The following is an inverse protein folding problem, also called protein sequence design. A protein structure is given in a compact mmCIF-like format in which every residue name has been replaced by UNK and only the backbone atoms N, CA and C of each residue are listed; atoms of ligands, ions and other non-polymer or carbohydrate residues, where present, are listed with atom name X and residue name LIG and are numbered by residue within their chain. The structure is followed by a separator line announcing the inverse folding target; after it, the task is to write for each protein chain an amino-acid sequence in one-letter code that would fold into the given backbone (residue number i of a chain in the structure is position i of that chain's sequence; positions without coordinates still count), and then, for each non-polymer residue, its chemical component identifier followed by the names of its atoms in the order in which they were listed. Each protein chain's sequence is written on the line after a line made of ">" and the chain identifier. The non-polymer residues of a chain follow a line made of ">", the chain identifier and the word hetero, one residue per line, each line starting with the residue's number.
data_IF_953548927360
#
_entry.id   IF_953548927360
#
_cell.length_a   1.000
_cell.length_b   1.000
_cell.length_c   1.000
_cell.angle_alpha   90.00
_cell.angle_beta   90.00
_cell.angle_gamma   90.00
#
_symmetry.space_group_name_H-M   'P 1'
#
loop_
_entity.id
_entity.type
_entity.pdbx_description
1 polymer ?
#
# COMPACT_ATOMS: atom_id res chain seq x y z
N UNK A 1 11.29 0.41 21.76
CA UNK A 1 10.29 0.74 21.22
C UNK A 1 10.57 1.35 20.36
N UNK A 2 10.96 1.94 19.25
CA UNK A 2 11.23 2.10 18.41
C UNK A 2 11.42 1.25 17.00
N UNK A 3 12.47 0.58 17.02
CA UNK A 3 12.37 -0.92 16.51
C UNK A 3 11.65 -1.40 16.30
N UNK A 4 10.73 -1.87 17.20
CA UNK A 4 9.37 -2.87 17.28
C UNK A 4 8.11 -1.85 16.51
N UNK A 5 8.24 -0.60 16.65
CA UNK A 5 7.28 0.23 15.73
C UNK A 5 7.27 0.34 14.41
N UNK A 6 8.62 0.08 14.05
CA UNK A 6 9.06 0.26 12.44
C UNK A 6 9.16 -1.07 11.77
N UNK A 7 8.87 -2.32 12.69
CA UNK A 7 8.90 -3.57 12.43
C UNK A 7 7.04 -3.42 12.38
N UNK A 8 5.95 -2.86 12.86
CA UNK A 8 4.87 -2.95 12.70
C UNK A 8 4.70 -1.89 11.62
N UNK A 9 5.34 -1.10 11.36
CA UNK A 9 4.38 -0.40 10.26
C UNK A 9 5.04 -1.43 8.60
N UNK A 10 6.44 -1.95 8.81
CA UNK A 10 6.50 -3.05 7.79
C UNK A 10 5.60 -3.75 7.44
N UNK A 11 5.68 -4.23 8.72
CA UNK A 11 4.42 -5.87 8.51
C UNK A 11 3.12 -5.31 7.62
N UNK A 12 2.80 -3.98 8.44
CA UNK A 12 1.96 -3.70 7.61
C UNK A 12 1.31 -2.79 6.16
N UNK A 13 2.51 -2.46 5.68
CA UNK A 13 2.58 -1.86 4.79
C UNK A 13 2.99 -3.26 3.66
N UNK A 14 3.38 -4.46 4.12
CA UNK A 14 3.47 -5.64 3.54
C UNK A 14 1.93 -5.97 3.24
N UNK A 15 1.06 -6.26 4.25
CA UNK A 15 -0.29 -6.92 4.28
C UNK A 15 -0.86 -5.81 3.68
N UNK A 16 -0.88 -4.66 3.36
CA UNK A 16 -1.80 -3.83 2.81
C UNK A 16 -1.36 -3.71 1.29
N UNK A 17 -0.34 -3.63 1.34
CA UNK A 17 -0.06 -3.88 -0.59
C UNK A 17 0.24 -5.36 -0.88
N UNK A 18 0.51 -6.16 -0.39
CA UNK A 18 -0.04 -7.83 -0.47
C UNK A 18 -1.63 -7.95 -1.14
N UNK A 19 -2.34 -7.30 -0.10
CA UNK A 19 -3.84 -7.19 -0.51
C UNK A 19 -4.26 -6.31 -1.57
N UNK A 20 -3.70 -5.43 -2.21
CA UNK A 20 -3.74 -4.73 -3.14
C UNK A 20 -2.97 -5.35 -4.51
N UNK A 21 -2.12 -5.98 -4.07
CA UNK A 21 -1.78 -6.94 -5.31
C UNK A 21 -2.52 -8.12 -5.98
N UNK A 22 -2.93 -8.75 -4.96
CA UNK A 22 -3.69 -10.02 -5.03
C UNK A 22 -5.14 -10.31 -4.90
N UNK A 23 -5.67 -8.94 -4.34
CA UNK A 23 -7.25 -8.94 -4.06
C UNK A 23 -7.93 -7.13 -4.16
N UNK A 24 -7.05 -6.98 -6.10
CA UNK A 24 -7.49 -5.21 -6.01
C UNK A 24 -8.82 -4.77 -6.06
N UNK A 25 -9.74 -5.95 -6.06
CA UNK A 25 -11.25 -5.46 -6.47
C UNK A 25 -11.79 -5.20 -4.86
N UNK A 26 -11.57 -6.33 -4.04
CA UNK A 26 -11.89 -6.03 -2.74
C UNK A 26 -11.12 -4.79 -1.92
N UNK A 27 -9.82 -4.75 -2.29
CA UNK A 27 -9.80 -3.39 -1.77
C UNK A 27 -10.32 -2.19 -2.13
N UNK A 28 -10.18 -2.09 -3.61
CA UNK A 28 -11.54 -0.89 -4.28
C UNK A 28 -13.18 -0.82 -3.29
N UNK A 29 -13.57 -2.34 -3.30
CA UNK A 29 -14.61 -2.52 -2.68
C UNK A 29 -14.59 -2.03 -1.21
N UNK A 30 -13.51 -1.67 -0.60
CA UNK A 30 -13.46 -0.98 0.74
C UNK A 30 -13.27 0.51 0.36
N UNK A 31 -12.49 0.66 -0.05
CA UNK A 31 -11.91 2.28 -0.67
C UNK A 31 -13.39 3.01 -0.86
N UNK A 32 -14.14 1.73 -1.67
CA UNK A 32 -15.77 2.91 -2.56
C UNK A 32 -16.46 3.06 -0.97
N UNK A 33 -16.24 2.12 0.04
CA UNK A 33 -17.23 1.90 1.38
C UNK A 33 -16.61 3.19 2.36
N UNK A 34 -15.03 2.77 2.35
CA UNK A 34 -14.73 4.39 3.30
C UNK A 34 -14.37 5.86 2.71
N UNK A 35 -15.51 6.71 3.53
CA UNK A 35 -15.04 8.40 2.86
C UNK A 35 -13.79 8.53 3.05
N UNK A 36 -13.27 8.57 4.03
CA UNK A 36 -11.76 9.06 4.09
C UNK A 36 -10.99 8.22 2.94
N UNK A 37 -10.65 6.95 2.58
CA UNK A 37 -9.83 6.63 1.42
C UNK A 37 -10.10 7.33 0.12
N UNK A 38 -11.59 7.46 0.15
CA UNK A 38 -12.25 7.88 -1.11
C UNK A 38 -12.24 9.37 -1.73
N UNK A 39 -11.45 9.81 0.03
CA UNK A 39 -11.31 11.70 -0.14
C UNK A 39 -9.74 11.40 -0.59
N UNK A 40 -8.79 10.62 -0.09
CA UNK A 40 -7.34 10.22 -0.09
C UNK A 40 -7.50 10.00 -1.87
N UNK A 41 -8.00 9.28 -2.27
CA UNK A 41 -7.60 9.08 -3.41
C UNK A 41 -8.44 9.99 -4.65
N UNK A 42 -9.60 10.93 -3.99
CA UNK A 42 -9.65 12.03 -5.06
C UNK A 42 -8.12 13.15 -4.67
N UNK A 43 -8.11 13.62 -3.73
CA UNK A 43 -6.92 14.71 -3.45
C UNK A 43 -5.55 14.18 -4.16
N UNK A 44 -4.87 12.84 -4.04
CA UNK A 44 -3.82 12.81 -4.68
C UNK A 44 -4.01 12.33 -5.55
N UNK A 45 -5.25 11.47 -6.38
CA UNK A 45 -4.84 10.62 -7.87
C UNK A 45 -6.02 11.55 -8.41
N UNK A 46 -7.01 12.28 -8.25
CA UNK A 46 -8.02 12.72 -9.01
C UNK A 46 -9.13 11.64 -9.49
N UNK A 47 -8.62 10.53 -8.81
CA UNK A 47 -10.03 9.56 -8.60
C UNK A 47 -11.32 9.76 -8.37
N UNK A 48 -12.31 9.39 -9.14
CA UNK A 48 -13.51 9.26 -8.61
C UNK A 48 -14.28 8.10 -8.59
N UNK A 49 -15.53 7.98 -7.92
CA UNK A 49 -15.98 6.86 -7.45
C UNK A 49 -16.50 5.93 -8.65
N UNK A 50 -16.90 6.76 -9.98
CA UNK A 50 -17.25 6.06 -11.17
C UNK A 50 -15.89 5.52 -11.70
N UNK A 51 -14.52 5.82 -11.78
CA UNK A 51 -14.03 5.25 -12.41
C UNK A 51 -13.37 4.42 -11.39
N UNK A 52 -13.28 3.67 -10.12
CA UNK A 52 -13.08 3.07 -9.13
C UNK A 52 -13.31 1.57 -9.29
N UNK A 53 -14.87 1.39 -10.22
CA UNK A 53 -14.79 0.31 -10.23
C UNK A 53 -14.53 0.53 -11.96
N UNK A 54 -13.78 0.41 -13.02
CA UNK A 54 -13.28 0.52 -14.22
C UNK A 54 -11.81 -0.43 -14.30
N UNK A 55 -11.49 -1.50 -15.43
CA UNK A 55 -10.43 -2.16 -15.61
C UNK A 55 -9.74 -1.16 -15.39
N UNK A 56 -9.43 0.15 -15.58
CA UNK A 56 -8.30 0.71 -15.20
C UNK A 56 -7.37 0.74 -13.65
N UNK A 57 -8.46 1.01 -12.81
CA UNK A 57 -8.42 1.29 -11.35
C UNK A 57 -7.68 0.32 -10.73
N UNK A 58 -8.74 -0.90 -11.01
CA UNK A 58 -7.75 -2.52 -10.92
C UNK A 58 -6.35 -2.52 -11.05
N UNK A 59 -6.07 -2.38 -12.24
CA UNK A 59 -5.06 -2.52 -12.61
C UNK A 59 -3.67 -1.70 -11.86
N UNK A 60 -4.44 -0.28 -11.68
CA UNK A 60 -3.82 1.08 -11.24
C UNK A 60 -3.61 0.46 -10.04
N UNK A 61 -4.12 0.31 -8.93
CA UNK A 61 -4.34 -0.28 -7.69
C UNK A 61 -3.60 -1.55 -7.61
N UNK A 62 -3.24 -2.58 -8.45
CA UNK A 62 -2.59 -3.75 -8.63
C UNK A 62 -0.75 -3.52 -8.86
N UNK A 63 -0.97 -2.92 -9.54
CA UNK A 63 0.62 -2.01 -10.34
C UNK A 63 1.29 -1.21 -8.24
N UNK A 64 -0.03 -0.30 -7.49
CA UNK A 64 0.64 0.26 -6.36
C UNK A 64 0.97 -1.18 -5.60
N UNK A 65 -0.16 -1.71 -5.58
CA UNK A 65 -0.11 -2.90 -4.56
C UNK A 65 1.86 -3.62 -5.33
N UNK A 66 2.16 -4.04 -5.95
CA UNK A 66 3.27 -4.18 -6.71
C UNK A 66 4.43 -3.50 -5.84
N UNK A 67 4.44 -2.20 -6.46
CA UNK A 67 5.20 -1.27 -5.93
C UNK A 67 5.88 -1.11 -4.41
N UNK A 68 4.69 -1.05 -3.55
CA UNK A 68 4.45 -1.28 -1.93
C UNK A 68 5.22 -2.08 -1.37
N UNK A 69 4.87 -3.48 -2.67
CA UNK A 69 5.66 -5.14 -2.12
C UNK A 69 6.87 -4.85 -2.27
N UNK A 70 7.51 -4.50 -3.50
CA UNK A 70 8.62 -4.20 -3.50
C UNK A 70 9.48 -3.22 -3.04
N UNK A 71 9.06 -2.12 -2.52
CA UNK A 71 9.77 -0.62 -1.68
C UNK A 71 9.53 -1.51 0.19
N UNK A 72 8.49 -2.15 0.64
CA UNK A 72 8.81 -3.09 1.93
C UNK A 72 9.94 -4.37 1.44
N UNK A 73 9.90 -4.80 0.71
CA UNK A 73 11.32 -5.74 0.70
C UNK A 73 12.67 -5.38 0.35
N UNK A 74 12.64 -4.41 0.00
CA UNK A 74 13.71 -3.39 -0.27
C UNK A 74 14.29 -2.73 0.85
N UNK A 75 13.24 -2.24 2.03
CA UNK A 75 13.68 -1.66 3.17
C UNK A 75 13.93 -2.49 3.70
N UNK A 76 13.47 -4.07 3.98
CA UNK A 76 13.54 -4.99 5.10
C UNK A 76 14.70 -5.41 4.44
N UNK A 77 15.27 -5.58 3.18
CA UNK A 77 16.69 -5.88 2.50
C UNK A 77 18.02 -5.40 3.05
N UNK A 78 17.25 -3.71 3.11
CA UNK A 78 18.06 -2.64 3.52
C UNK A 78 18.54 -2.87 4.82
N UNK A 79 17.18 -2.75 5.56
CA UNK A 79 17.45 -3.14 7.15
C UNK A 79 18.30 -4.07 7.78
N UNK A 80 18.31 -5.23 7.19
CA UNK A 80 18.89 -6.70 7.09
C UNK A 80 20.30 -6.55 7.20
N UNK A 81 20.16 -6.16 5.38
CA UNK A 81 22.10 -5.89 5.09
C UNK A 81 23.14 -4.52 5.26
N UNK A 82 22.18 -3.60 5.97
CA UNK A 82 23.07 -2.34 6.76
C UNK A 82 21.73 -2.35 7.89
N UNK A 83 22.20 -3.34 9.30
CA UNK A 83 21.91 -2.94 9.95
C UNK A 83 22.19 -1.25 10.59
N UNK A 84 21.84 -0.54 11.38
CA UNK A 84 22.01 0.83 11.38
C UNK A 84 23.58 1.00 11.72
N UNK A 85 24.27 0.79 11.63
CA UNK A 85 25.91 1.94 12.14
C UNK A 85 25.48 2.82 13.06
N UNK A 86 24.91 2.59 14.17
CA UNK A 86 24.79 3.01 15.32
C UNK A 86 25.66 3.85 15.48
N UNK A 87 25.44 5.59 15.55
CA UNK A 87 25.44 6.25 16.74
C UNK A 87 23.92 6.25 17.66
#
# INVERSE_FOLDING_TARGET
>A
MLRLFLLLTILWCVFISTAMAFAPERVLAYVQRSRIWMWYMKTIFSITSESLGSKTAVRWVRIQGGIGLIAALLAQYVWLVHPASSP
#
